data_IF_009544508221
#
_entry.id   IF_009544508221
#
_cell.length_a   1.000
_cell.length_b   1.000
_cell.length_c   1.000
_cell.angle_alpha   90.00
_cell.angle_beta   90.00
_cell.angle_gamma   90.00
#
_symmetry.space_group_name_H-M   'P 1'
#
loop_
_entity.id
_entity.type
_entity.pdbx_description
1 polymer ?
#
# COMPACT_ATOMS: atom_id res chain seq x y z
N UNK A 1 2.45 28.86 17.42
CA UNK A 1 2.29 29.24 15.96
C UNK A 1 2.36 27.97 15.07
N UNK A 2 3.69 26.99 15.07
CA UNK A 2 4.20 26.17 14.28
C UNK A 2 2.89 24.60 14.84
N UNK A 3 3.12 24.77 16.27
CA UNK A 3 2.33 23.89 17.12
C UNK A 3 1.03 23.60 16.85
N UNK A 4 0.15 25.01 16.25
CA UNK A 4 -1.60 25.34 16.48
C UNK A 4 -1.86 25.03 14.41
N UNK A 5 -1.09 25.05 13.97
CA UNK A 5 -1.06 24.68 12.45
C UNK A 5 -1.11 23.04 12.12
N UNK A 6 -0.38 22.54 12.89
CA UNK A 6 -0.01 20.78 12.74
C UNK A 6 -1.38 20.23 13.74
N UNK A 7 -1.70 20.62 14.64
CA UNK A 7 -2.97 20.24 15.30
C UNK A 7 -4.42 20.83 14.39
N UNK A 8 -4.07 21.89 13.78
CA UNK A 8 -5.23 22.02 13.09
C UNK A 8 -5.50 21.36 11.53
N UNK A 9 -4.47 21.09 11.04
CA UNK A 9 -4.23 20.22 9.69
C UNK A 9 -4.27 18.56 10.36
N UNK A 10 -4.05 18.19 11.42
CA UNK A 10 -4.07 17.07 12.13
C UNK A 10 -6.08 16.72 12.38
N UNK A 11 -6.43 17.91 13.21
CA UNK A 11 -7.98 17.68 13.12
C UNK A 11 -8.86 17.85 11.68
N UNK A 12 -8.58 18.76 10.75
CA UNK A 12 -9.38 18.69 9.04
C UNK A 12 -9.06 17.36 8.88
N UNK A 13 -7.57 16.13 8.73
CA UNK A 13 -7.72 15.78 7.75
C UNK A 13 -8.27 14.63 8.61
N UNK A 14 -8.26 14.43 10.03
CA UNK A 14 -8.89 13.15 10.52
C UNK A 14 -10.84 13.49 10.29
N UNK A 15 -10.90 14.53 10.46
CA UNK A 15 -12.67 14.81 9.77
C UNK A 15 -12.90 14.30 8.39
N UNK A 16 -11.81 14.51 7.08
CA UNK A 16 -12.14 14.35 6.12
C UNK A 16 -11.78 12.84 5.86
N UNK A 17 -11.06 12.02 6.42
CA UNK A 17 -10.92 10.54 6.32
C UNK A 17 -12.00 9.83 7.02
N UNK A 18 -12.71 10.32 8.03
CA UNK A 18 -13.75 10.09 9.01
C UNK A 18 -15.43 10.24 7.88
N UNK A 19 -15.17 11.19 7.00
CA UNK A 19 -16.14 11.70 6.06
C UNK A 19 -15.98 10.70 4.76
N UNK A 20 -15.10 10.48 4.42
CA UNK A 20 -14.71 9.81 3.16
C UNK A 20 -14.84 8.37 3.63
N UNK A 21 -14.53 8.01 4.87
CA UNK A 21 -14.96 6.45 5.17
C UNK A 21 -16.39 5.74 5.30
N UNK A 22 -17.16 7.01 5.95
CA UNK A 22 -18.62 7.09 6.31
C UNK A 22 -18.99 7.17 5.26
N UNK A 23 -18.72 7.81 4.13
CA UNK A 23 -19.67 7.54 2.42
C UNK A 23 -19.00 6.29 2.11
N UNK A 24 -17.84 6.07 1.60
CA UNK A 24 -17.56 4.66 1.31
C UNK A 24 -18.45 3.15 1.70
N UNK A 25 -19.00 3.45 3.45
CA UNK A 25 -19.49 2.18 4.10
C UNK A 25 -20.77 2.29 3.93
N UNK A 26 -21.26 3.79 3.98
CA UNK A 26 -22.69 3.86 3.96
C UNK A 26 -23.74 4.53 2.63
N UNK A 27 -22.86 5.08 1.76
CA UNK A 27 -23.48 5.78 0.54
C UNK A 27 -23.24 5.01 -0.50
N UNK A 28 -22.04 4.35 -0.88
CA UNK A 28 -21.49 3.56 -2.08
C UNK A 28 -22.53 1.83 -2.04
N UNK A 29 -23.18 1.93 -0.92
CA UNK A 29 -23.94 0.57 -0.84
C UNK A 29 -25.26 0.51 -0.98
N UNK A 30 -25.65 1.60 -0.93
CA UNK A 30 -27.31 2.54 -0.72
C UNK A 30 -27.29 3.15 -2.39
N UNK A 31 -26.58 3.69 -3.07
CA UNK A 31 -26.63 4.14 -4.06
C UNK A 31 -26.22 3.27 -5.47
N UNK A 32 -27.34 2.74 -6.47
CA UNK A 32 -27.28 2.31 -7.58
C UNK A 32 -26.53 3.10 -9.71
N UNK A 33 -26.02 2.57 -10.19
CA UNK A 33 -25.56 3.43 -11.37
C UNK A 33 -24.68 4.62 -11.13
N UNK A 34 -25.12 5.65 -11.81
CA UNK A 34 -24.65 7.04 -11.63
C UNK A 34 -24.19 7.94 -10.52
N UNK A 35 -24.97 7.48 -9.45
CA UNK A 35 -25.16 8.90 -8.31
C UNK A 35 -23.75 8.14 -7.86
N UNK A 36 -23.96 6.39 -7.59
CA UNK A 36 -22.44 5.62 -6.97
C UNK A 36 -21.56 6.34 -7.84
N UNK A 37 -21.51 6.07 -8.86
CA UNK A 37 -20.12 6.98 -9.65
C UNK A 37 -19.84 8.32 -9.50
N UNK A 38 -20.60 8.58 -9.38
CA UNK A 38 -20.52 10.08 -8.99
C UNK A 38 -19.88 10.72 -7.62
N UNK A 39 -20.74 9.94 -6.50
CA UNK A 39 -20.31 9.33 -5.04
C UNK A 39 -18.87 9.25 -4.50
N UNK A 40 -18.82 8.02 -5.85
CA UNK A 40 -17.47 7.34 -6.00
C UNK A 40 -16.03 8.26 -5.94
N UNK A 41 -16.69 9.38 -7.65
CA UNK A 41 -15.75 10.27 -7.89
C UNK A 41 -15.31 11.36 -6.52
N UNK A 42 -16.43 12.02 -6.15
CA UNK A 42 -16.00 12.96 -4.96
C UNK A 42 -15.21 12.19 -4.03
N UNK A 43 -15.50 10.66 -3.66
CA UNK A 43 -14.32 10.43 -2.44
C UNK A 43 -13.43 10.25 -3.31
N UNK A 44 -12.91 10.04 -4.56
CA UNK A 44 -11.74 9.59 -4.73
C UNK A 44 -10.93 11.47 -4.69
N UNK A 45 -11.56 11.86 -5.06
CA UNK A 45 -11.52 13.88 -4.76
C UNK A 45 -11.13 13.94 -3.50
N UNK A 46 -11.79 13.76 -2.24
CA UNK A 46 -11.80 13.67 -1.22
C UNK A 46 -10.40 13.28 -0.32
N UNK A 47 -10.07 11.40 -1.27
CA UNK A 47 -9.14 11.08 -0.78
C UNK A 47 -7.89 11.87 -1.56
N UNK A 48 -8.00 12.59 -2.63
CA UNK A 48 -6.82 12.56 -2.84
C UNK A 48 -6.45 14.71 -1.89
N UNK A 49 -7.45 14.77 -1.47
CA UNK A 49 -7.23 16.13 -1.12
C UNK A 49 -6.44 15.90 0.36
N UNK A 50 -6.98 14.69 1.10
CA UNK A 50 -6.44 13.92 2.18
C UNK A 50 -5.17 13.49 1.84
N UNK A 51 -4.62 13.05 0.73
CA UNK A 51 -2.98 12.92 0.65
C UNK A 51 -2.23 14.42 0.39
N UNK A 52 -3.01 15.39 -0.03
CA UNK A 52 -2.68 16.51 -0.01
C UNK A 52 -2.07 17.16 1.47
N UNK A 53 -3.03 16.92 2.12
CA UNK A 53 -2.52 17.10 3.80
C UNK A 53 -2.18 16.51 4.12
N UNK A 54 -1.77 15.26 3.83
CA UNK A 54 -0.49 14.09 4.75
C UNK A 54 0.82 14.76 4.02
N UNK A 55 0.50 15.30 2.64
CA UNK A 55 2.23 15.49 2.54
C UNK A 55 2.93 16.74 3.19
N UNK A 56 1.49 17.78 3.34
CA UNK A 56 2.04 19.58 4.24
C UNK A 56 2.27 18.94 5.44
N UNK A 57 1.53 17.99 6.33
CA UNK A 57 1.56 17.86 7.80
C UNK A 57 3.31 17.03 7.42
N UNK A 58 3.63 16.84 6.68
CA UNK A 58 4.98 16.21 6.52
C UNK A 58 6.45 16.80 6.33
N UNK A 59 5.97 18.11 5.44
CA UNK A 59 6.75 19.59 5.57
C UNK A 59 6.74 19.93 6.87
N UNK A 60 5.60 20.22 7.30
CA UNK A 60 5.59 20.97 8.58
C UNK A 60 6.34 20.33 9.63
N UNK A 61 6.24 18.95 9.81
CA UNK A 61 7.29 18.27 10.53
C UNK A 61 8.88 18.78 10.45
N UNK A 62 9.02 19.03 9.33
CA UNK A 62 10.59 18.90 8.79
C UNK A 62 10.90 20.55 9.59
N UNK A 63 9.83 21.54 10.08
CA UNK A 63 10.19 22.69 10.90
C UNK A 63 10.13 22.83 11.94
N UNK A 64 9.19 21.18 12.80
CA UNK A 64 9.53 21.32 14.17
C UNK A 64 10.60 20.63 14.68
N UNK A 65 10.82 21.00 16.32
CA UNK A 65 11.87 20.20 17.28
C UNK A 65 11.83 18.37 17.19
N UNK A 66 13.25 18.12 17.13
CA UNK A 66 13.61 16.66 17.41
C UNK A 66 11.98 16.01 17.95
N UNK A 67 11.91 16.43 19.37
CA UNK A 67 11.12 15.68 20.30
C UNK A 67 9.88 15.11 19.67
N UNK A 68 9.34 16.02 18.73
CA UNK A 68 7.69 16.06 18.15
C UNK A 68 7.97 15.59 16.98
N UNK A 69 9.22 15.59 16.23
CA UNK A 69 9.30 14.81 14.63
C UNK A 69 9.44 13.00 15.14
N UNK A 70 10.11 12.80 16.41
CA UNK A 70 10.19 11.46 16.50
C UNK A 70 8.24 10.75 16.86
N UNK A 71 7.99 11.70 17.76
CA UNK A 71 6.53 11.30 18.20
C UNK A 71 5.62 11.27 16.79
N UNK A 72 5.53 12.12 15.77
CA UNK A 72 4.67 12.53 15.02
C UNK A 72 5.21 11.76 13.50
N UNK A 73 6.33 11.84 13.08
CA UNK A 73 6.62 11.25 12.11
C UNK A 73 6.62 9.55 11.65
N UNK A 74 5.95 8.61 12.36
CA UNK A 74 5.67 7.18 12.15
C UNK A 74 3.58 7.84 12.34
N UNK A 75 3.02 8.71 13.04
CA UNK A 75 1.68 8.71 12.69
C UNK A 75 1.39 8.77 11.44
N UNK A 76 1.84 9.84 10.49
CA UNK A 76 1.98 10.63 9.39
C UNK A 76 2.08 9.24 8.04
N UNK A 77 2.96 8.65 8.96
CA UNK A 77 2.90 7.37 7.61
C UNK A 77 1.83 6.56 7.49
N UNK A 78 1.67 6.20 8.96
CA UNK A 78 0.52 5.30 8.94
C UNK A 78 -0.63 5.85 8.68
N UNK A 79 -0.57 7.18 8.23
CA UNK A 79 -1.69 8.31 7.65
C UNK A 79 -1.66 7.91 5.75
N UNK A 80 -0.56 7.93 5.24
CA UNK A 80 -0.18 7.39 4.05
C UNK A 80 -0.66 6.15 3.53
N UNK A 81 -0.44 5.64 4.24
CA UNK A 81 -0.77 3.89 4.17
C UNK A 81 -2.31 3.91 4.20
N UNK A 82 -2.95 4.62 5.20
CA UNK A 82 -4.06 4.35 5.21
C UNK A 82 -5.02 4.74 4.22
N UNK A 83 -4.58 5.87 3.38
CA UNK A 83 -5.37 6.90 2.45
C UNK A 83 -4.78 5.98 1.53
N UNK A 84 -3.83 5.57 0.79
CA UNK A 84 -3.76 5.00 0.00
C UNK A 84 -4.15 2.96 -0.39
N UNK A 85 -4.66 2.65 0.62
CA UNK A 85 -5.55 1.81 0.98
C UNK A 85 -6.70 1.94 0.43
N UNK A 86 -7.26 3.11 1.27
CA UNK A 86 -8.81 3.43 1.20
C UNK A 86 -8.48 3.73 -0.67
N UNK A 87 -7.71 4.54 -1.10
CA UNK A 87 -7.79 4.74 -2.93
C UNK A 87 -7.75 3.39 -3.22
N UNK A 88 -7.10 2.25 -3.00
CA UNK A 88 -6.99 0.72 -3.41
C UNK A 88 -8.80 0.69 -3.51
N UNK A 89 -8.92 0.52 -2.32
CA UNK A 89 -10.28 -0.15 -2.39
C UNK A 89 -11.11 0.78 -2.81
N UNK A 90 -11.80 1.94 -2.62
CA UNK A 90 -12.22 2.65 -3.91
C UNK A 90 -12.10 2.38 -5.32
N UNK A 91 -10.97 2.36 -6.07
CA UNK A 91 -10.43 1.91 -7.57
C UNK A 91 -11.13 0.47 -7.40
N UNK A 92 -10.65 -0.34 -6.53
CA UNK A 92 -11.38 -1.83 -6.65
C UNK A 92 -12.98 -1.56 -6.51
N UNK A 93 -13.70 -1.33 -6.08
CA UNK A 93 -15.35 -0.27 -6.15
C UNK A 93 -15.55 -0.83 -7.28
N UNK A 94 -14.65 0.21 -7.85
CA UNK A 94 -15.08 0.93 -9.08
C UNK A 94 -14.95 0.29 -10.05
N UNK A 95 -13.98 -0.79 -10.32
CA UNK A 95 -13.48 -1.19 -11.09
C UNK A 95 -14.10 -2.86 -11.41
N UNK A 96 -15.13 -2.99 -10.29
CA UNK A 96 -15.50 -4.07 -10.34
C UNK A 96 -17.18 -3.97 -10.65
N UNK A 97 -17.51 -2.96 -10.75
CA UNK A 97 -18.49 -1.84 -11.53
C UNK A 97 -18.20 -2.02 -13.23
N UNK A 98 -17.01 -1.51 -13.44
CA UNK A 98 -17.50 -1.46 -14.85
C UNK A 98 -16.96 -2.82 -15.44
N UNK A 99 -16.24 -3.78 -14.75
CA UNK A 99 -16.61 -5.32 -15.19
C UNK A 99 -17.97 -5.75 -15.28
N UNK A 100 -18.93 -5.13 -14.43
CA UNK A 100 -20.13 -5.92 -14.34
C UNK A 100 -21.00 -5.13 -15.30
N UNK A 101 -21.02 -3.99 -15.74
CA UNK A 101 -21.74 -2.95 -16.59
C UNK A 101 -21.06 -3.09 -17.95
N UNK A 102 -19.94 -3.54 -18.47
CA UNK A 102 -19.27 -4.42 -19.33
C UNK A 102 -19.80 -5.42 -19.36
N UNK A 103 -19.71 -6.48 -18.65
CA UNK A 103 -20.38 -7.97 -18.66
C UNK A 103 -21.72 -8.12 -18.92
N UNK A 104 -22.31 -6.99 -18.80
CA UNK A 104 -24.13 -6.77 -18.58
C UNK A 104 -24.52 -6.37 -20.06
N UNK A 105 -23.49 -5.58 -20.49
CA UNK A 105 -23.42 -5.09 -21.75
C UNK A 105 -22.99 -5.93 -23.24
N UNK A 106 -22.19 -6.57 -22.96
CA UNK A 106 -21.90 -7.85 -23.54
C UNK A 106 -22.94 -9.14 -23.60
N UNK A 107 -23.55 -9.63 -22.72
CA UNK A 107 -24.54 -10.33 -22.30
C UNK A 107 -25.91 -9.84 -22.87
N UNK A 108 -26.23 -9.09 -22.83
CA UNK A 108 -27.53 -7.92 -23.65
C UNK A 108 -27.25 -6.97 -25.09
N UNK A 109 -26.02 -7.28 -25.46
CA UNK A 109 -25.58 -7.04 -26.45
C UNK A 109 -25.46 -7.93 -27.68
N UNK A 110 -25.34 -9.05 -26.92
CA UNK A 110 -25.06 -10.63 -27.77
C UNK A 110 -26.65 -11.43 -28.64
N UNK A 111 -27.40 -10.88 -27.67
CA UNK A 111 -29.15 -11.49 -27.88
C UNK A 111 -29.83 -10.91 -28.56
N UNK A 112 -29.50 -9.64 -28.72
CA UNK A 112 -30.68 -8.49 -29.62
C UNK A 112 -30.46 -8.63 -31.16
N UNK A 113 -29.78 -9.51 -31.67
CA UNK A 113 -30.00 -9.50 -33.38
C UNK A 113 -30.44 -10.95 -33.68
N UNK A 114 -30.76 -12.04 -33.13
CA UNK A 114 -31.21 -13.23 -33.95
C UNK A 114 -32.23 -14.18 -33.57
N UNK A 115 -33.19 -13.57 -32.95
CA UNK A 115 -34.29 -14.46 -32.90
C UNK A 115 -35.46 -13.89 -33.68
N UNK A 116 -35.30 -14.00 -34.68
CA UNK A 116 -36.57 -13.85 -35.95
C UNK A 116 -36.24 -14.34 -37.27
N UNK A 117 -36.73 -15.89 -37.34
CA UNK A 117 -36.83 -16.28 -38.54
C UNK A 117 -37.48 -17.88 -38.62
N UNK A 118 -38.65 -17.82 -38.61
CA UNK A 118 -39.27 -18.98 -38.63
C UNK A 118 -38.73 -19.96 -40.02
N UNK A 119 -39.03 -21.25 -39.58
CA UNK A 119 -38.30 -22.67 -40.21
C UNK A 119 -39.34 -22.47 -41.74
N UNK A 120 -39.71 -21.77 -42.57
CA UNK A 120 -41.02 -21.88 -43.54
C UNK A 120 -40.14 -23.15 -44.57
N UNK A 121 -40.87 -24.37 -44.27
CA UNK A 121 -39.76 -25.75 -45.03
C UNK A 121 -41.02 -25.50 -46.53
N UNK A 122 -39.63 -25.03 -47.72
CA UNK A 122 -39.84 -25.31 -49.10
C UNK A 122 -39.31 -26.09 -49.68
N UNK A 123 -39.83 -27.25 -49.89
CA UNK A 123 -38.90 -27.90 -50.82
C UNK A 123 -38.75 -27.65 -52.49
N UNK A 124 -37.39 -27.69 -53.01
CA UNK A 124 -37.76 -27.85 -54.41
C UNK A 124 -36.01 -28.33 -54.86
N UNK A 125 -36.51 -29.72 -55.35
CA UNK A 125 -35.14 -30.61 -55.54
C UNK A 125 -34.64 -29.64 -57.13
N UNK A 126 -33.04 -29.72 -57.37
CA UNK A 126 -33.05 -29.83 -58.40
C UNK A 126 -31.16 -28.99 -58.41
N UNK A 127 -30.91 -27.76 -57.99
CA UNK A 127 -29.72 -27.08 -57.72
C UNK A 127 -28.94 -26.81 -56.74
N UNK A 128 -29.52 -28.09 -55.55
CA UNK A 128 -28.85 -27.45 -54.57
C UNK A 128 -27.67 -28.25 -53.71
N UNK A 129 -27.10 -28.81 -54.55
CA UNK A 129 -25.53 -29.38 -54.30
C UNK A 129 -24.75 -29.19 -55.05
N UNK A 130 -24.25 -27.99 -55.43
CA UNK A 130 -23.00 -27.36 -55.64
C UNK A 130 -23.48 -26.26 -54.68
N UNK A 131 -24.39 -25.51 -54.40
CA UNK A 131 -24.51 -24.23 -53.18
C UNK A 131 -23.98 -25.17 -51.72
N UNK A 132 -24.42 -26.35 -51.65
CA UNK A 132 -23.80 -26.99 -50.13
C UNK A 132 -22.79 -27.03 -50.37
N UNK A 133 -21.87 -27.61 -51.14
CA UNK A 133 -20.62 -28.01 -51.24
C UNK A 133 -19.99 -26.33 -50.91
N UNK A 134 -19.53 -25.48 -51.99
CA UNK A 134 -19.02 -24.21 -51.80
C UNK A 134 -19.57 -23.49 -50.37
N UNK A 135 -20.77 -23.29 -49.94
CA UNK A 135 -21.20 -22.86 -48.44
C UNK A 135 -20.09 -23.57 -47.34
N UNK A 136 -19.83 -25.13 -47.74
CA UNK A 136 -19.20 -25.84 -46.52
C UNK A 136 -17.42 -25.54 -46.88
N UNK A 137 -17.14 -25.00 -48.16
CA UNK A 137 -15.85 -24.56 -48.54
C UNK A 137 -15.44 -23.23 -47.77
N UNK A 138 -16.58 -21.98 -47.79
CA UNK A 138 -16.60 -20.94 -47.58
C UNK A 138 -16.34 -21.17 -45.92
N UNK A 139 -17.64 -21.78 -45.35
CA UNK A 139 -17.39 -22.28 -43.90
C UNK A 139 -15.88 -22.68 -43.19
N UNK A 140 -15.42 -23.46 -44.16
CA UNK A 140 -14.71 -23.99 -43.66
C UNK A 140 -12.99 -22.31 -43.86
N UNK A 141 -13.35 -22.07 -44.81
CA UNK A 141 -12.08 -20.91 -44.57
C UNK A 141 -12.23 -20.00 -43.79
N UNK A 142 -13.90 -20.00 -43.51
CA UNK A 142 -13.90 -18.55 -42.42
C UNK A 142 -12.97 -19.01 -41.23
N UNK A 143 -13.47 -20.73 -40.79
CA UNK A 143 -13.08 -21.39 -39.96
C UNK A 143 -11.09 -21.18 -39.44
N UNK A 144 -10.54 -21.07 -40.89
CA UNK A 144 -9.41 -21.47 -40.67
C UNK A 144 -8.76 -19.53 -40.38
N UNK A 145 -9.48 -18.75 -41.31
CA UNK A 145 -8.90 -17.63 -40.90
C UNK A 145 -9.51 -16.79 -39.89
N UNK A 146 -10.42 -17.34 -38.76
CA UNK A 146 -10.64 -17.20 -37.34
C UNK A 146 -9.79 -18.01 -36.74
N UNK A 147 -9.35 -19.28 -36.63
CA UNK A 147 -8.22 -20.32 -36.29
C UNK A 147 -6.98 -18.78 -36.61
N UNK A 148 -6.29 -18.65 -37.61
CA UNK A 148 -5.05 -17.70 -37.98
C UNK A 148 -5.06 -16.74 -37.15
N UNK A 149 -6.25 -15.88 -36.99
CA UNK A 149 -6.06 -14.72 -36.02
C UNK A 149 -5.95 -15.19 -34.54
N UNK A 150 -6.67 -15.88 -33.96
CA UNK A 150 -6.74 -16.74 -32.93
C UNK A 150 -4.99 -17.04 -32.68
N UNK A 151 -4.79 -17.80 -33.66
CA UNK A 151 -3.33 -17.78 -33.66
C UNK A 151 -2.06 -16.36 -33.30
N UNK A 152 -2.44 -15.21 -34.39
CA UNK A 152 -2.00 -14.48 -33.96
C UNK A 152 -2.11 -13.95 -32.80
N UNK A 153 -2.85 -13.83 -32.43
CA UNK A 153 -3.42 -12.62 -31.36
C UNK A 153 -2.84 -13.65 -29.74
N UNK A 154 -2.83 -15.34 -29.99
CA UNK A 154 -2.25 -15.88 -28.94
C UNK A 154 -0.76 -15.67 -29.13
N UNK A 155 0.15 -15.55 -30.27
CA UNK A 155 1.37 -15.61 -30.24
C UNK A 155 1.60 -13.91 -29.78
N UNK A 156 0.82 -12.82 -30.12
CA UNK A 156 0.97 -11.64 -29.60
C UNK A 156 1.25 -11.40 -28.46
N UNK A 157 0.03 -12.00 -27.35
CA UNK A 157 0.09 -12.73 -26.28
C UNK A 157 1.15 -13.28 -25.25
N UNK A 158 1.35 -13.89 -25.66
CA UNK A 158 2.89 -14.93 -25.82
C UNK A 158 4.19 -14.08 -25.80
N UNK A 159 4.04 -12.89 -26.50
CA UNK A 159 4.97 -12.03 -26.57
C UNK A 159 5.31 -11.20 -25.48
N UNK A 160 4.21 -10.39 -25.29
CA UNK A 160 4.33 -9.75 -24.24
C UNK A 160 3.83 -10.35 -23.02
N UNK A 161 3.49 -11.76 -22.57
CA UNK A 161 3.68 -12.52 -21.36
C UNK A 161 5.43 -12.42 -21.10
N UNK A 162 5.76 -13.15 -22.38
CA UNK A 162 7.70 -12.93 -22.26
C UNK A 162 8.17 -11.96 -21.66
N UNK A 163 8.16 -10.64 -22.07
CA UNK A 163 8.20 -9.09 -21.81
C UNK A 163 7.86 -9.29 -20.20
N UNK A 164 6.81 -9.34 -19.54
CA UNK A 164 6.32 -9.45 -18.34
C UNK A 164 7.19 -10.32 -17.36
N UNK A 165 7.01 -11.45 -17.75
CA UNK A 165 8.15 -12.26 -17.23
C UNK A 165 9.84 -12.11 -17.12
N UNK A 166 10.01 -11.62 -18.44
CA UNK A 166 11.70 -10.91 -18.61
C UNK A 166 12.06 -9.56 -16.80
N UNK A 167 10.56 -8.83 -17.07
CA UNK A 167 10.83 -7.83 -15.61
C UNK A 167 10.73 -8.37 -14.61
N UNK A 168 9.67 -9.38 -14.17
CA UNK A 168 9.98 -9.92 -13.18
C UNK A 168 10.77 -10.38 -12.77
N UNK A 169 11.74 -11.09 -13.60
CA UNK A 169 12.95 -11.55 -13.52
C UNK A 169 13.96 -10.88 -12.43
N UNK A 170 14.00 -9.37 -13.49
CA UNK A 170 14.93 -8.34 -12.86
C UNK A 170 14.43 -7.77 -12.10
N UNK A 171 13.61 -7.46 -11.41
CA UNK A 171 13.11 -7.20 -10.56
C UNK A 171 13.03 -7.73 -9.26
N UNK A 172 12.78 -9.50 -9.10
CA UNK A 172 13.44 -10.36 -8.31
C UNK A 172 15.00 -10.31 -8.39
N UNK A 173 15.89 -10.24 -9.03
CA UNK A 173 17.10 -9.83 -8.94
C UNK A 173 17.31 -8.76 -8.12
N UNK A 174 17.07 -7.59 -8.58
CA UNK A 174 16.87 -6.15 -7.77
C UNK A 174 16.41 -6.05 -6.04
N UNK A 175 15.56 -7.36 -5.81
CA UNK A 175 15.02 -7.31 -4.91
C UNK A 175 15.94 -8.59 -3.97
N UNK A 176 16.52 -9.49 -4.77
CA UNK A 176 17.97 -10.09 -3.82
C UNK A 176 18.62 -9.66 -3.70
N UNK A 177 19.72 -8.58 -4.25
CA UNK A 177 20.22 -7.61 -4.40
C UNK A 177 20.02 -6.39 -2.99
N UNK A 178 18.89 -5.90 -3.00
CA UNK A 178 18.28 -5.26 -1.42
C UNK A 178 18.22 -6.38 -0.28
N UNK A 179 17.65 -7.41 -0.64
CA UNK A 179 17.91 -8.22 0.61
C UNK A 179 19.24 -8.32 1.03
N UNK A 180 20.06 -8.65 0.37
CA UNK A 180 21.81 -9.47 0.54
C UNK A 180 22.13 -7.88 1.04
N UNK A 181 22.30 -6.65 0.79
CA UNK A 181 22.46 -5.41 1.12
C UNK A 181 22.22 -4.96 2.36
N UNK A 182 20.91 -5.05 2.42
CA UNK A 182 20.31 -4.82 3.68
C UNK A 182 21.03 -6.33 4.89
N UNK A 183 21.25 -7.39 4.75
CA UNK A 183 21.56 -8.34 5.50
C UNK A 183 22.94 -7.71 5.94
N UNK A 184 23.94 -7.12 5.26
CA UNK A 184 25.20 -7.43 5.37
C UNK A 184 25.17 -5.76 5.86
N UNK A 185 24.39 -4.76 5.88
CA UNK A 185 24.15 -3.61 6.91
C UNK A 185 24.06 -3.55 8.26
N UNK A 186 23.08 -4.70 8.56
CA UNK A 186 22.67 -5.87 9.58
C UNK A 186 23.61 -5.96 10.36
N UNK A 187 24.51 -6.82 9.77
CA UNK A 187 25.58 -7.67 10.82
C UNK A 187 26.56 -6.73 10.75
N UNK A 188 26.57 -5.28 10.11
CA UNK A 188 27.89 -4.27 10.44
C UNK A 188 27.35 -3.18 11.72
N UNK A 189 25.41 -2.96 11.55
CA UNK A 189 25.32 -2.60 12.37
C UNK A 189 25.10 -3.58 13.84
N UNK A 190 25.11 -4.88 14.14
CA UNK A 190 25.41 -5.62 14.86
C UNK A 190 26.90 -5.55 15.49
N UNK A 191 27.66 -5.79 14.72
CA UNK A 191 29.09 -5.42 15.14
C UNK A 191 29.52 -3.90 15.91
N UNK A 192 29.05 -3.11 15.29
CA UNK A 192 28.80 -1.63 15.91
C UNK A 192 28.43 -1.92 17.43
N UNK A 193 27.36 -2.40 17.28
CA UNK A 193 26.18 -2.46 18.70
C UNK A 193 27.37 -3.45 19.47
N UNK A 194 28.23 -4.54 19.29
CA UNK A 194 28.67 -4.46 20.38
C UNK A 194 29.53 -4.31 20.91
N UNK A 195 30.58 -3.24 20.17
CA UNK A 195 31.56 -2.29 20.26
C UNK A 195 31.16 -1.21 21.34
N UNK A 196 29.70 -0.54 21.15
CA UNK A 196 28.78 -0.36 21.82
C UNK A 196 28.51 -0.51 23.12
N UNK A 197 28.17 -1.84 23.00
CA UNK A 197 28.26 -2.47 24.37
C UNK A 197 29.29 -2.43 25.32
N UNK A 198 30.24 -3.05 24.58
CA UNK A 198 31.58 -3.19 25.47
C UNK A 198 32.12 -2.07 26.20
N UNK A 199 31.98 -0.97 24.81
CA UNK A 199 32.60 0.54 25.46
C UNK A 199 31.47 1.37 26.86
N UNK A 200 30.17 1.06 26.64
CA UNK A 200 29.17 1.04 27.31
C UNK A 200 29.48 -0.01 29.16
N UNK A 201 29.86 -1.07 28.87
CA UNK A 201 30.19 -2.08 29.99
C UNK A 201 31.82 -0.75 30.98
N UNK A 202 32.47 -0.40 30.01
CA UNK A 202 33.73 -0.03 30.29
C UNK A 202 33.28 1.30 31.07
N UNK A 203 32.35 2.43 30.66
CA UNK A 203 32.04 3.47 31.11
C UNK A 203 31.25 2.88 32.53
N UNK A 204 29.90 2.29 32.47
CA UNK A 204 29.76 1.68 34.06
C UNK A 204 30.04 1.69 34.78
N UNK A 205 30.84 0.55 34.72
CA UNK A 205 32.39 0.07 35.61
C UNK A 205 33.17 1.21 36.36
N UNK A 206 33.40 2.43 35.60
CA UNK A 206 34.12 3.73 35.91
C UNK A 206 33.39 4.21 36.88
N UNK A 207 32.02 4.49 36.27
CA UNK A 207 31.29 5.22 37.51
C UNK A 207 30.62 4.53 38.66
N UNK A 208 30.86 3.26 38.83
CA UNK A 208 30.30 2.18 39.63
C UNK A 208 31.52 2.74 40.54
N UNK A 209 32.93 2.39 39.74
CA UNK A 209 33.81 2.36 41.04
C UNK A 209 34.39 4.29 41.83
N UNK A 210 34.01 5.22 40.96
CA UNK A 210 33.92 6.76 41.09
C UNK A 210 32.92 6.45 42.18
N UNK A 211 31.37 6.07 42.19
CA UNK A 211 30.52 6.01 42.90
C UNK A 211 30.72 5.84 44.19
N UNK A 212 31.56 4.52 44.50
CA UNK A 212 31.92 3.64 45.94
C UNK A 212 33.23 4.45 46.01
N UNK A 213 34.06 4.87 45.71
CA UNK A 213 34.80 6.10 46.26
C UNK A 213 34.47 7.05 46.79
N UNK A 214 33.95 7.72 46.33
CA UNK A 214 32.63 9.03 47.00
C UNK A 214 32.17 8.66 48.04
N UNK A 215 31.18 7.52 48.08
CA UNK A 215 30.34 7.37 49.33
C UNK A 215 31.71 6.76 50.15
N UNK A 216 32.52 5.85 50.26
CA UNK A 216 33.55 5.99 51.26
C UNK A 216 34.05 7.41 51.90
N UNK A 217 34.47 8.06 51.16
CA UNK A 217 34.81 9.67 51.59
C UNK A 217 33.93 10.25 52.65
N UNK A 218 32.56 10.22 52.21
CA UNK A 218 31.32 10.66 52.98
C UNK A 218 31.15 9.88 54.33
N UNK A 219 31.25 8.61 54.33
CA UNK A 219 30.94 7.45 55.37
C UNK A 219 32.01 7.83 56.31
N UNK A 220 33.13 7.87 56.22
CA UNK A 220 34.94 7.98 56.47
C UNK A 220 34.38 9.62 57.51
N UNK A 221 34.26 10.77 56.99
CA UNK A 221 34.16 11.57 57.03
C UNK A 221 32.82 11.92 58.45
N UNK A 222 32.13 11.52 58.17
CA UNK A 222 30.97 11.23 59.00
C UNK A 222 31.29 10.44 60.54
N UNK A 223 32.13 9.20 60.28
CA UNK A 223 32.30 8.62 61.18
C UNK A 223 33.47 9.42 62.26
N UNK A 224 34.51 9.96 61.48
CA UNK A 224 35.72 11.27 62.19
C UNK A 224 34.50 11.69 63.52
N UNK A 225 33.64 12.74 62.75
CA UNK A 225 32.76 13.54 63.36
C UNK A 225 32.39 13.19 64.54
N UNK A 226 31.14 12.02 64.67
CA UNK A 226 30.93 10.75 65.44
C UNK A 226 31.54 10.95 66.30
N UNK A 227 33.13 10.26 66.01
CA UNK A 227 33.98 10.08 66.84
C UNK A 227 34.73 11.27 67.69
N UNK A 228 34.63 12.17 67.37
CA UNK A 228 34.91 13.46 67.64
C UNK A 228 34.02 13.92 68.64
N UNK A 229 32.76 13.83 68.45
CA UNK A 229 32.05 14.45 69.22
C UNK A 229 31.68 13.04 70.99
N UNK A 230 31.80 11.76 70.53
CA UNK A 230 31.91 10.66 71.50
C UNK A 230 33.15 11.29 72.46
N UNK A 231 34.44 11.40 72.07
CA UNK A 231 35.05 11.95 73.04
C UNK A 231 34.93 13.27 73.67
N UNK A 232 34.58 13.96 72.75
CA UNK A 232 34.24 15.56 73.37
C UNK A 232 33.23 15.11 74.55
N UNK A 233 31.96 14.32 74.56
CA UNK A 233 31.00 14.10 75.21
C UNK A 233 31.26 13.21 76.60
N UNK A 234 32.06 12.05 76.66
CA UNK A 234 32.51 11.11 77.42
C UNK A 234 33.47 11.74 78.28
N UNK A 235 34.42 13.19 78.16
CA UNK A 235 35.43 13.50 78.46
C UNK A 235 35.40 14.92 78.84
#
# INVERSE_FOLDING_TARGET
MSSELFDSYETEYSALIAAARQRLETTVPRLAGAERRQALQTTEQELTEALELAEQLEVELLSLGGAQRARAGPRIRQYKEDVTRLQQDARRVAQGMGNHEANRRALLGEHAGGIGGSPSLSSSEGGALDGDQRTRLLSGNERLEGGTRRLQESHRIAIETEAVGAGILQDLRAQREQIVSTRNTLMEADAHIDRSQRTLRTMTRRLMANKMITTGIVVVGVALVLLILYVKLVR
#
